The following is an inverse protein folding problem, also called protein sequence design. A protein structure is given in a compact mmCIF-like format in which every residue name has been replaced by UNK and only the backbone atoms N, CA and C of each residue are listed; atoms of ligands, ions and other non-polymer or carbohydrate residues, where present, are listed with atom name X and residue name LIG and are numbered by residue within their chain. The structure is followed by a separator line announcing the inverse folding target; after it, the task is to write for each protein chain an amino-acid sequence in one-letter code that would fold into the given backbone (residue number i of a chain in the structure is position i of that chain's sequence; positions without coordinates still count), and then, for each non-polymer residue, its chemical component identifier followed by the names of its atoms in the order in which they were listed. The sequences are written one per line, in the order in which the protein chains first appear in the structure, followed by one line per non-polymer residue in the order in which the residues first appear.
data_IF_168334707906
#
_entry.id   IF_168334707906
#
_cell.length_a   1.000
_cell.length_b   1.000
_cell.length_c   1.000
_cell.angle_alpha   90.00
_cell.angle_beta   90.00
_cell.angle_gamma   90.00
#
_symmetry.space_group_name_H-M   'P 1'
#
loop_
_entity.id
_entity.type
_entity.pdbx_description
1 polymer ?
#
# COMPACT_ATOMS: atom_id res chain seq x y z
N UNK A 1 11.13 5.84 -28.53
CA UNK A 1 11.67 5.80 -27.18
C UNK A 1 11.95 7.65 -27.04
N UNK A 2 10.59 8.25 -26.26
CA UNK A 2 11.55 10.00 -26.21
C UNK A 2 10.79 9.95 -24.60
N UNK A 3 11.75 9.89 -23.87
CA UNK A 3 11.72 10.10 -22.46
C UNK A 3 11.55 11.84 -22.41
N UNK A 4 10.94 12.67 -21.94
CA UNK A 4 10.47 14.02 -21.75
C UNK A 4 12.19 14.78 -21.39
N UNK A 5 12.35 15.68 -21.96
CA UNK A 5 13.26 16.90 -21.93
C UNK A 5 13.47 16.90 -20.52
N UNK A 6 14.73 16.35 -19.88
CA UNK A 6 14.72 16.59 -18.28
C UNK A 6 14.35 15.37 -17.58
N UNK A 7 14.42 14.01 -18.14
CA UNK A 7 14.03 12.82 -17.42
C UNK A 7 15.25 12.47 -17.34
N UNK A 8 15.80 12.04 -15.94
CA UNK A 8 16.74 11.31 -15.23
C UNK A 8 16.23 10.01 -15.01
N UNK A 9 16.91 8.99 -15.83
CA UNK A 9 17.29 7.73 -15.78
C UNK A 9 17.36 7.21 -13.82
N UNK A 10 16.25 6.63 -13.52
CA UNK A 10 16.62 6.54 -11.62
C UNK A 10 17.75 5.43 -11.97
N UNK A 11 18.43 5.12 -10.79
CA UNK A 11 19.37 4.50 -10.50
C UNK A 11 18.54 2.63 -10.13
N UNK A 12 19.47 1.99 -10.81
CA UNK A 12 18.75 0.22 -10.96
C UNK A 12 18.71 0.26 -9.38
N UNK A 13 17.73 -0.11 -9.49
CA UNK A 13 17.46 -0.84 -8.07
C UNK A 13 17.89 -2.16 -7.75
N UNK A 14 18.73 -2.57 -6.69
CA UNK A 14 19.16 -4.01 -6.25
C UNK A 14 18.26 -4.65 -5.92
N UNK A 15 17.98 -5.60 -6.42
CA UNK A 15 16.46 -6.56 -6.03
C UNK A 15 17.26 -7.40 -4.86
N UNK A 16 18.17 -7.18 -4.65
CA UNK A 16 19.37 -8.08 -3.25
C UNK A 16 18.31 -7.27 -2.16
N UNK A 17 17.98 -7.79 -1.12
CA UNK A 17 17.87 -6.56 0.38
C UNK A 17 16.18 -5.83 -0.05
N UNK A 18 16.09 -6.39 -1.24
CA UNK A 18 14.85 -5.37 -1.73
C UNK A 18 13.78 -4.61 -0.47
N UNK A 19 13.58 -6.01 0.08
CA UNK A 19 11.97 -6.48 0.97
C UNK A 19 12.81 -6.17 1.97
N UNK A 20 14.48 -5.78 2.62
CA UNK A 20 14.69 -5.54 3.90
C UNK A 20 14.36 -4.25 4.45
N UNK A 21 13.22 -4.41 5.13
CA UNK A 21 12.64 -3.27 5.84
C UNK A 21 13.59 -2.12 6.49
N UNK A 22 15.02 -2.13 6.38
CA UNK A 22 16.00 -1.08 6.75
C UNK A 22 15.08 0.47 5.96
N UNK A 23 15.38 0.84 7.06
CA UNK A 23 15.18 2.47 6.90
C UNK A 23 16.34 3.14 5.66
N UNK A 24 17.41 2.75 5.68
CA UNK A 24 18.66 3.33 4.87
C UNK A 24 18.62 2.57 3.67
N UNK A 25 17.39 1.76 3.11
CA UNK A 25 17.29 1.19 1.90
C UNK A 25 17.06 1.69 0.61
N UNK A 26 17.62 1.31 -0.35
CA UNK A 26 17.66 2.17 -1.31
C UNK A 26 16.40 2.61 -2.03
N UNK A 27 15.03 1.89 -1.31
CA UNK A 27 13.70 2.33 -1.63
C UNK A 27 13.45 3.47 -1.17
N UNK A 28 13.81 4.05 0.06
CA UNK A 28 13.38 5.56 0.77
C UNK A 28 14.30 6.52 0.40
N UNK A 29 15.79 6.14 -0.76
CA UNK A 29 16.27 7.28 -1.17
C UNK A 29 15.43 8.42 -1.47
N UNK A 30 14.59 7.93 -2.55
CA UNK A 30 13.69 9.17 -2.72
C UNK A 30 12.86 9.87 -2.45
N UNK A 31 13.00 9.66 -0.97
CA UNK A 31 12.31 9.98 0.53
C UNK A 31 13.03 11.18 0.82
N UNK A 32 13.97 10.35 1.24
CA UNK A 32 15.27 11.72 1.92
C UNK A 32 15.92 12.60 0.79
N UNK A 33 16.04 12.37 -0.55
CA UNK A 33 16.31 13.17 -1.59
C UNK A 33 15.32 14.45 -1.55
N UNK A 34 13.80 13.91 -1.01
CA UNK A 34 12.82 15.18 -1.52
C UNK A 34 13.16 16.11 0.18
N UNK A 35 12.86 15.13 1.18
CA UNK A 35 13.64 15.72 2.73
C UNK A 35 14.74 16.40 2.87
N UNK A 36 15.54 16.11 1.97
CA UNK A 36 16.85 16.91 1.84
C UNK A 36 17.02 18.07 0.96
N UNK A 37 15.74 18.25 0.55
CA UNK A 37 16.18 19.25 -0.66
C UNK A 37 16.83 19.34 -1.81
N UNK A 38 17.28 18.03 -2.32
CA UNK A 38 17.90 17.86 -3.14
C UNK A 38 17.63 17.32 -4.73
N UNK A 39 16.19 16.73 -4.67
CA UNK A 39 15.22 16.45 -5.33
C UNK A 39 14.44 18.10 -5.77
N UNK A 40 15.01 19.07 -6.78
CA UNK A 40 14.83 20.20 -7.26
C UNK A 40 13.41 20.54 -7.05
N UNK A 41 13.14 21.85 -5.93
CA UNK A 41 11.66 22.30 -5.89
C UNK A 41 10.89 21.99 -5.91
N UNK A 42 10.14 20.85 -5.54
CA UNK A 42 9.68 20.25 -5.82
C UNK A 42 8.59 20.06 -4.74
N UNK A 43 7.37 20.56 -3.74
CA UNK A 43 7.47 20.56 -2.67
C UNK A 43 6.66 18.78 -2.75
N UNK A 44 7.14 18.04 -1.22
CA UNK A 44 6.36 17.19 -1.37
C UNK A 44 4.82 16.36 -1.79
N UNK A 45 4.63 15.52 -1.81
CA UNK A 45 3.07 15.07 -2.33
C UNK A 45 2.30 15.24 -1.14
N UNK A 46 0.87 15.54 -1.18
CA UNK A 46 0.36 15.97 -0.15
C UNK A 46 0.23 14.88 0.46
N UNK A 47 -0.06 13.51 0.34
CA UNK A 47 0.07 12.23 1.03
C UNK A 47 1.12 11.94 1.98
N UNK A 48 2.19 13.01 1.80
CA UNK A 48 3.32 12.52 2.56
C UNK A 48 3.41 13.85 3.20
N UNK A 49 3.36 15.19 3.09
CA UNK A 49 3.56 16.74 3.69
C UNK A 49 2.35 16.72 4.40
N UNK A 50 0.77 16.19 4.43
CA UNK A 50 -0.29 16.91 5.02
C UNK A 50 -0.41 15.95 5.79
N UNK A 51 -0.55 16.17 6.86
CA UNK A 51 -1.15 14.93 8.17
C UNK A 51 -3.01 14.87 8.01
N UNK A 52 -3.34 16.23 8.09
CA UNK A 52 -5.34 15.39 7.81
C UNK A 52 -5.37 14.87 6.49
N UNK A 53 -4.29 14.79 4.99
CA UNK A 53 -4.33 14.28 3.90
C UNK A 53 -3.95 12.91 4.46
N UNK A 54 -3.01 12.31 5.32
CA UNK A 54 -2.40 11.09 5.63
C UNK A 54 -3.63 10.61 6.33
N UNK A 55 -4.38 11.17 7.52
CA UNK A 55 -5.06 10.58 8.16
C UNK A 55 -6.40 10.37 7.44
N UNK A 56 -7.01 10.87 6.80
CA UNK A 56 -8.17 10.89 5.86
C UNK A 56 -8.01 9.59 4.58
N UNK A 57 -6.30 9.09 4.25
CA UNK A 57 -5.98 7.95 3.66
C UNK A 57 -6.34 7.13 4.75
N UNK A 58 -6.00 7.30 5.44
CA UNK A 58 -5.69 5.73 7.05
C UNK A 58 -7.46 5.49 6.95
N UNK A 59 -8.38 6.50 7.44
CA UNK A 59 -9.77 6.04 7.68
C UNK A 59 -10.37 5.92 6.49
N UNK A 60 -10.35 5.97 5.37
CA UNK A 60 -10.42 5.53 4.10
C UNK A 60 -9.99 3.95 3.62
N UNK A 61 -9.03 3.97 4.30
CA UNK A 61 -8.53 2.44 3.88
C UNK A 61 -9.16 1.73 5.15
N UNK A 62 -9.17 1.73 6.11
CA UNK A 62 -9.49 1.46 7.67
C UNK A 62 -10.97 0.61 7.02
N UNK A 63 -12.09 1.89 6.56
CA UNK A 63 -13.27 1.51 6.24
C UNK A 63 -13.42 0.65 5.23
N UNK A 64 -12.49 0.35 3.99
CA UNK A 64 -12.67 -0.46 3.10
C UNK A 64 -12.09 -2.09 3.58
N UNK A 65 -11.33 -1.92 4.33
CA UNK A 65 -10.67 -2.91 5.29
C UNK A 65 -11.83 -3.45 6.04
N UNK A 66 -12.90 -2.55 6.50
CA UNK A 66 -14.09 -3.71 7.21
C UNK A 66 -15.02 -4.12 6.32
N UNK A 67 -15.39 -3.28 5.24
CA UNK A 67 -16.24 -4.05 4.16
C UNK A 67 -15.98 -5.09 3.82
N UNK A 68 -14.39 -4.96 3.33
CA UNK A 68 -13.96 -6.41 2.02
C UNK A 68 -13.93 -7.64 4.01
N UNK A 69 -13.72 -7.64 5.15
CA UNK A 69 -13.95 -8.29 5.90
C UNK A 69 -15.30 -8.49 6.67
N UNK A 70 -16.59 -8.13 6.57
CA UNK A 70 -17.20 -8.28 6.66
C UNK A 70 -18.18 -8.63 5.52
N UNK A 71 -18.07 -8.81 4.24
CA UNK A 71 -17.94 -9.70 3.07
C UNK A 71 -17.62 -11.01 3.44
N UNK A 72 -16.70 -11.20 3.90
CA UNK A 72 -15.53 -12.57 3.96
C UNK A 72 -16.51 -13.21 5.28
N UNK A 73 -16.75 -12.93 6.30
CA UNK A 73 -17.68 -13.29 7.00
C UNK A 73 -19.15 -14.31 6.56
N UNK A 74 -19.69 -13.03 5.88
CA UNK A 74 -20.46 -13.24 5.57
C UNK A 74 -20.78 -14.75 4.56
N UNK A 75 -19.87 -14.72 3.90
CA UNK A 75 -19.40 -15.76 3.03
C UNK A 75 -18.78 -17.39 3.74
N UNK A 76 -18.23 -17.05 4.88
CA UNK A 76 -18.05 -18.11 5.73
C UNK A 76 -18.84 -18.02 6.57
N UNK A 77 -19.60 -17.46 6.90
CA UNK A 77 -20.87 -18.26 7.69
C UNK A 77 -22.12 -19.03 7.31
N UNK A 78 -21.63 -18.42 5.87
CA UNK A 78 -22.62 -19.10 4.66
C UNK A 78 -22.24 -20.49 4.28
N UNK A 79 -20.40 -20.50 4.44
CA UNK A 79 -20.31 -21.71 4.22
C UNK A 79 -20.25 -22.81 5.57
N UNK A 80 -20.14 -22.57 6.32
CA UNK A 80 -20.28 -23.22 7.70
C UNK A 80 -21.61 -23.91 7.82
N UNK A 81 -22.70 -22.73 7.91
CA UNK A 81 -24.27 -23.27 7.41
C UNK A 81 -23.77 -25.08 6.77
N UNK A 82 -23.57 -24.27 5.47
CA UNK A 82 -24.00 -25.45 4.32
C UNK A 82 -23.27 -26.82 4.69
N UNK A 83 -21.81 -26.83 5.30
CA UNK A 83 -21.26 -28.05 5.59
C UNK A 83 -21.97 -28.53 6.89
N UNK A 84 -22.67 -27.60 7.67
CA UNK A 84 -22.68 -27.91 8.90
C UNK A 84 -24.01 -29.02 8.53
N UNK A 85 -25.21 -28.52 7.25
CA UNK A 85 -26.12 -28.98 6.54
C UNK A 85 -25.53 -30.15 5.82
N UNK A 86 -24.92 -30.27 4.97
CA UNK A 86 -24.23 -31.51 4.45
C UNK A 86 -23.86 -32.49 4.90
N UNK A 87 -23.44 -32.59 6.70
CA UNK A 87 -22.65 -33.51 7.51
C UNK A 87 -24.01 -33.61 8.26
N UNK A 88 -24.92 -33.25 8.51
CA UNK A 88 -26.04 -33.60 10.14
C UNK A 88 -27.15 -33.77 9.14
N UNK A 89 -27.86 -33.16 8.30
CA UNK A 89 -28.57 -32.78 7.16
C UNK A 89 -29.16 -33.78 6.51
N UNK A 90 -27.94 -33.88 5.61
CA UNK A 90 -27.96 -34.80 4.41
C UNK A 90 -28.29 -36.33 4.95
N UNK A 91 -29.41 -36.68 4.81
CA UNK A 91 -29.73 -38.42 4.68
C UNK A 91 -29.10 -39.02 3.44
#
# INVERSE_FOLDING_TARGET
DDAPQGAVCPEKLNKKGLFSLDVDGAIWKGLQLLEAGLGGDCAPPRWLADENMRLAIVAHLDLQGCKVELNIIAHEVQNMCVWYMEEHLAI
#
